data_IF_156390110776
#
_entry.id   IF_156390110776
#
_cell.length_a   1.000
_cell.length_b   1.000
_cell.length_c   1.000
_cell.angle_alpha   90.00
_cell.angle_beta   90.00
_cell.angle_gamma   90.00
#
_symmetry.space_group_name_H-M   'P 1'
#
loop_
_entity.id
_entity.type
_entity.pdbx_description
1 polymer ?
#
# COMPACT_ATOMS: atom_id res chain seq x y z
N UNK A 1 -15.32 -20.52 42.53
CA UNK A 1 -14.68 -18.94 41.80
C UNK A 1 -13.64 -19.49 40.60
N UNK A 2 -14.04 -19.68 39.34
CA UNK A 2 -13.54 -19.67 38.16
C UNK A 2 -12.70 -18.78 37.21
N UNK A 3 -11.34 -19.37 37.08
CA UNK A 3 -10.31 -18.22 36.64
C UNK A 3 -10.46 -18.60 35.17
N UNK A 4 -10.73 -17.81 34.55
CA UNK A 4 -11.16 -17.77 33.15
C UNK A 4 -9.92 -17.77 31.85
N UNK A 5 -9.14 -18.70 31.34
CA UNK A 5 -8.38 -18.62 31.00
C UNK A 5 -8.83 -17.35 29.44
N UNK A 6 -7.69 -16.44 29.60
CA UNK A 6 -7.31 -15.77 28.26
C UNK A 6 -6.34 -15.97 27.80
N UNK A 7 -6.63 -16.63 26.69
CA UNK A 7 -5.04 -16.86 25.51
C UNK A 7 -5.14 -16.01 24.68
N UNK A 8 -3.99 -15.37 25.28
CA UNK A 8 -3.47 -14.69 24.28
C UNK A 8 -3.23 -15.35 22.53
N UNK A 9 -3.41 -14.91 22.11
CA UNK A 9 -3.31 -15.11 20.22
C UNK A 9 -1.66 -14.17 20.06
N UNK A 10 -1.17 -15.37 20.12
CA UNK A 10 0.56 -15.13 19.68
C UNK A 10 0.12 -14.50 18.26
N UNK A 11 0.42 -13.59 17.58
CA UNK A 11 0.10 -13.16 15.84
C UNK A 11 1.05 -13.78 14.99
N UNK A 12 0.17 -14.88 14.44
CA UNK A 12 0.66 -15.55 13.42
C UNK A 12 1.96 -15.68 12.52
N UNK A 13 2.80 -16.32 12.23
CA UNK A 13 3.63 -16.01 11.48
C UNK A 13 3.93 -14.75 10.61
N UNK A 14 2.96 -14.70 9.85
CA UNK A 14 2.69 -14.11 8.67
C UNK A 14 2.60 -12.41 9.57
N UNK A 15 2.36 -12.12 10.45
CA UNK A 15 2.13 -11.25 11.24
C UNK A 15 3.63 -10.30 11.41
N UNK A 16 4.65 -11.50 11.49
CA UNK A 16 6.11 -11.45 12.34
C UNK A 16 6.87 -10.89 11.32
N UNK A 17 6.56 -10.87 10.01
CA UNK A 17 7.45 -9.90 8.50
C UNK A 17 6.16 -9.55 7.82
N UNK A 18 6.35 -8.24 8.17
CA UNK A 18 5.58 -7.14 7.40
C UNK A 18 6.26 -6.78 5.71
N UNK A 19 4.97 -6.73 4.86
CA UNK A 19 4.90 -6.33 3.71
C UNK A 19 4.68 -5.11 3.56
N UNK A 20 5.05 -4.64 2.80
CA UNK A 20 4.88 -3.35 2.32
C UNK A 20 5.27 -3.06 0.41
N UNK A 21 4.15 -2.10 0.20
CA UNK A 21 4.47 -2.04 -1.38
C UNK A 21 4.60 0.31 -1.60
N UNK A 22 5.74 0.62 -1.58
CA UNK A 22 6.16 1.52 -1.55
C UNK A 22 6.33 2.31 -3.15
N UNK A 23 5.23 3.29 -3.49
CA UNK A 23 5.85 4.10 -4.46
C UNK A 23 6.45 5.27 -4.02
N UNK A 24 7.40 5.65 -4.83
CA UNK A 24 8.38 6.86 -5.24
C UNK A 24 7.66 7.48 -6.65
N UNK A 25 7.57 8.97 -6.40
CA UNK A 25 7.37 9.35 -8.06
C UNK A 25 8.04 11.01 -7.85
N UNK A 26 7.90 11.10 -8.54
CA UNK A 26 8.28 12.65 -9.59
C UNK A 26 7.00 13.33 -9.24
N UNK A 27 5.59 12.67 -9.49
CA UNK A 27 4.69 13.02 -10.02
C UNK A 27 4.69 14.22 -10.96
N UNK A 28 4.28 15.19 -11.37
CA UNK A 28 4.26 16.10 -12.55
C UNK A 28 5.64 17.00 -12.63
N UNK A 29 6.69 16.48 -11.76
CA UNK A 29 8.10 17.24 -11.32
C UNK A 29 8.80 17.11 -12.81
N UNK A 30 9.59 17.96 -13.07
CA UNK A 30 10.29 18.39 -14.43
C UNK A 30 11.77 17.05 -13.91
N UNK A 31 12.53 16.98 -14.94
CA UNK A 31 13.64 16.40 -15.70
C UNK A 31 14.70 15.88 -13.65
N UNK A 32 14.29 17.23 -13.01
CA UNK A 32 15.59 17.22 -11.77
C UNK A 32 14.91 16.07 -11.09
N UNK A 33 13.60 16.09 -10.48
CA UNK A 33 12.72 15.64 -9.80
C UNK A 33 12.54 13.87 -10.27
N UNK A 34 12.62 13.82 -11.66
CA UNK A 34 12.98 12.17 -12.25
C UNK A 34 14.04 11.54 -11.94
N UNK A 35 15.00 12.65 -11.60
CA UNK A 35 16.60 12.48 -11.40
C UNK A 35 16.50 11.63 -9.78
N UNK A 36 16.08 12.50 -9.09
CA UNK A 36 15.81 12.82 -7.77
C UNK A 36 15.35 11.22 -7.63
N UNK A 37 14.14 10.89 -7.70
CA UNK A 37 13.49 9.30 -7.37
C UNK A 37 14.57 8.37 -8.08
N UNK A 38 15.36 8.65 -9.11
CA UNK A 38 16.20 7.16 -9.34
C UNK A 38 17.39 7.29 -8.44
N UNK A 39 17.84 8.34 -8.11
CA UNK A 39 18.50 8.28 -6.39
C UNK A 39 18.14 7.92 -5.14
N UNK A 40 16.53 8.19 -4.41
CA UNK A 40 16.09 8.36 -3.61
C UNK A 40 15.90 6.50 -3.82
N UNK A 41 15.16 5.89 -4.78
CA UNK A 41 15.29 4.69 -5.29
C UNK A 41 16.69 3.53 -4.74
N UNK A 42 17.95 4.15 -5.51
CA UNK A 42 19.03 3.55 -5.48
C UNK A 42 19.09 3.35 -3.70
N UNK A 43 18.80 4.82 -2.72
CA UNK A 43 19.42 4.94 -1.64
C UNK A 43 18.65 4.25 -0.68
N UNK A 44 17.11 3.87 -1.13
CA UNK A 44 16.12 2.95 -0.49
C UNK A 44 16.35 1.93 -0.32
N UNK A 45 16.77 0.93 -1.70
CA UNK A 45 17.48 0.09 -1.38
C UNK A 45 19.35 -0.41 -0.64
N UNK A 46 19.66 0.70 -0.99
CA UNK A 46 20.76 0.53 -0.37
C UNK A 46 20.74 0.40 1.44
N UNK A 47 19.69 1.18 2.36
CA UNK A 47 19.41 1.60 3.63
C UNK A 47 18.66 0.04 4.01
N UNK A 48 17.71 -0.18 2.82
CA UNK A 48 17.10 -1.44 3.21
C UNK A 48 17.69 -2.49 3.21
N UNK A 49 19.04 -2.93 2.64
CA UNK A 49 19.87 -3.82 2.57
C UNK A 49 20.44 -3.84 4.19
N UNK A 50 21.10 -2.47 4.30
CA UNK A 50 22.12 -2.54 5.55
C UNK A 50 21.41 -2.89 6.71
N UNK A 51 19.21 -2.37 6.75
CA UNK A 51 18.74 -3.26 7.72
C UNK A 51 18.24 -4.77 7.46
N UNK A 52 18.67 -5.33 6.82
CA UNK A 52 18.58 -6.67 6.60
C UNK A 52 17.12 -6.75 6.00
N UNK A 53 16.41 -5.81 5.49
CA UNK A 53 15.12 -5.69 4.87
C UNK A 53 15.00 -6.42 3.54
N UNK A 54 14.28 -7.70 3.33
CA UNK A 54 14.23 -7.58 1.55
C UNK A 54 13.41 -6.53 0.63
N UNK A 55 14.01 -6.01 -0.16
CA UNK A 55 13.81 -4.85 -1.03
C UNK A 55 13.94 -5.28 -2.73
N UNK A 56 12.53 -5.40 -3.06
CA UNK A 56 12.50 -5.59 -4.91
C UNK A 56 11.93 -4.10 -5.29
N UNK A 57 12.17 -3.74 -6.57
CA UNK A 57 11.75 -3.09 -7.79
C UNK A 57 10.65 -3.95 -8.18
N UNK A 58 9.02 -3.94 -8.17
CA UNK A 58 8.51 -4.45 -8.38
C UNK A 58 8.22 -3.34 -10.39
N UNK A 59 7.66 -2.40 -9.90
CA UNK A 59 7.28 -1.86 -11.57
C UNK A 59 8.77 -0.62 -11.50
N UNK A 60 8.78 0.15 -12.22
CA UNK A 60 9.78 1.10 -13.23
C UNK A 60 9.30 1.77 -14.26
N UNK A 61 8.91 2.92 -14.27
CA UNK A 61 8.59 4.07 -15.13
C UNK A 61 10.19 4.70 -15.80
N UNK A 62 10.75 4.40 -16.47
CA UNK A 62 11.48 5.70 -16.77
C UNK A 62 11.06 7.52 -17.32
N UNK A 63 12.12 7.82 -16.59
CA UNK A 63 11.61 9.28 -17.06
C UNK A 63 12.26 9.72 -18.30
N UNK A 64 11.88 10.75 -18.94
CA UNK A 64 12.13 11.11 -20.66
C UNK A 64 13.75 11.26 -20.92
N UNK A 65 14.50 11.82 -19.55
CA UNK A 65 16.19 11.82 -19.72
C UNK A 65 16.68 10.49 -19.36
N UNK A 66 17.76 10.06 -19.82
CA UNK A 66 18.62 8.79 -19.74
C UNK A 66 19.06 8.99 -18.20
N UNK A 67 18.58 7.47 -17.72
CA UNK A 67 19.10 7.53 -15.97
C UNK A 67 18.25 8.19 -15.28
N UNK A 68 16.91 8.42 -15.51
CA UNK A 68 15.93 9.10 -14.51
C UNK A 68 14.89 8.36 -14.95
N UNK A 69 13.92 8.37 -13.84
CA UNK A 69 12.90 7.69 -12.69
C UNK A 69 11.64 8.39 -12.87
N UNK A 70 10.31 8.22 -13.31
CA UNK A 70 9.21 8.94 -13.30
C UNK A 70 8.51 8.67 -11.91
N UNK A 71 8.35 7.20 -12.01
CA UNK A 71 7.92 6.46 -10.29
C UNK A 71 8.82 5.31 -10.79
N UNK A 72 8.55 4.38 -9.81
CA UNK A 72 8.91 3.00 -9.00
C UNK A 72 8.34 2.72 -7.77
N UNK A 73 7.55 1.51 -8.06
CA UNK A 73 7.22 0.91 -6.83
C UNK A 73 8.33 -0.20 -6.22
N UNK A 74 8.35 -0.23 -5.37
CA UNK A 74 9.31 -1.07 -4.41
C UNK A 74 8.81 -2.10 -3.61
N UNK A 75 8.98 -3.16 -3.26
CA UNK A 75 7.94 -4.40 -2.48
C UNK A 75 9.35 -4.34 -1.44
N UNK A 76 8.78 -4.16 -0.31
CA UNK A 76 9.70 -4.30 0.80
C UNK A 76 9.21 -5.35 2.18
N UNK A 77 9.95 -6.41 2.32
CA UNK A 77 9.91 -7.74 3.12
C UNK A 77 10.86 -7.90 4.27
N UNK A 78 10.55 -8.11 5.88
CA UNK A 78 10.96 -8.06 6.86
C UNK A 78 11.08 -7.94 8.30
N UNK A 79 11.06 -8.28 9.29
CA UNK A 79 11.30 -7.31 10.10
C UNK A 79 11.81 -6.27 10.53
N UNK A 80 10.91 -5.33 11.29
CA UNK A 80 10.47 -3.68 10.97
C UNK A 80 10.61 -2.80 9.93
N UNK A 81 9.86 -3.74 8.83
CA UNK A 81 9.34 -2.90 7.57
C UNK A 81 8.40 -2.01 7.98
N UNK A 82 7.89 -1.35 9.16
CA UNK A 82 6.94 -0.67 9.46
C UNK A 82 7.70 0.65 10.12
N UNK A 83 8.87 0.94 10.68
CA UNK A 83 9.61 1.81 11.15
C UNK A 83 10.77 1.78 10.16
N UNK A 84 11.12 1.43 9.02
CA UNK A 84 11.41 1.74 7.72
C UNK A 84 10.67 2.69 7.27
N UNK A 85 9.79 2.06 6.76
CA UNK A 85 8.78 3.01 5.74
C UNK A 85 8.25 4.20 6.64
N UNK A 86 8.18 3.96 7.83
CA UNK A 86 7.21 5.18 8.69
C UNK A 86 8.46 6.45 8.79
N UNK A 87 9.40 6.18 8.46
CA UNK A 87 10.78 7.28 8.70
C UNK A 87 11.19 7.36 6.69
N UNK A 88 10.21 7.21 5.80
CA UNK A 88 10.41 7.18 4.37
C UNK A 88 9.72 8.70 3.60
N UNK A 89 7.97 7.77 4.54
CA UNK A 89 6.52 8.00 4.05
C UNK A 89 6.31 9.73 3.65
N UNK A 90 6.35 10.39 2.67
CA UNK A 90 5.90 11.45 2.89
C UNK A 90 6.82 12.13 1.76
N UNK A 91 7.04 13.50 1.89
CA UNK A 91 7.73 14.44 0.80
C UNK A 91 9.29 14.22 0.97
N UNK A 92 9.94 14.14 0.31
CA UNK A 92 11.46 13.75 0.11
C UNK A 92 11.90 15.51 -0.90
N UNK A 93 13.28 16.12 -0.02
CA UNK A 93 13.59 17.26 -0.67
C UNK A 93 15.12 17.28 -1.47
N UNK A 94 15.36 17.65 -2.15
CA UNK A 94 16.80 17.22 -2.93
C UNK A 94 17.32 18.78 -2.96
N UNK A 95 18.31 19.24 -2.88
CA UNK A 95 19.06 20.64 -2.92
C UNK A 95 20.07 20.40 -3.45
N UNK A 96 19.85 20.84 -5.06
CA UNK A 96 21.27 20.93 -5.97
C UNK A 96 21.14 21.97 -6.94
N UNK A 97 22.05 22.03 -7.56
CA UNK A 97 21.86 22.66 -9.05
C UNK A 97 21.21 21.76 -10.34
N UNK A 98 20.62 21.83 -10.98
CA UNK A 98 19.88 21.79 -11.73
C UNK A 98 21.44 21.02 -13.13
N UNK A 99 21.33 19.54 -13.11
CA UNK A 99 22.50 19.19 -14.74
C UNK A 99 22.05 19.40 -15.65
N UNK A 100 20.84 19.56 -15.61
CA UNK A 100 19.68 19.14 -17.08
C UNK A 100 19.56 20.61 -17.82
N UNK A 101 19.09 21.84 -17.18
CA UNK A 101 18.86 23.05 -17.39
C UNK A 101 20.31 24.10 -16.69
N UNK A 102 21.20 24.21 -17.73
CA UNK A 102 22.66 25.13 -16.94
C UNK A 102 22.08 26.53 -16.36
N UNK A 103 21.52 27.01 -16.86
CA UNK A 103 21.08 28.29 -15.97
C UNK A 103 20.25 28.80 -14.85
N UNK A 104 19.43 27.47 -14.70
CA UNK A 104 18.44 27.32 -13.85
C UNK A 104 18.50 27.53 -12.47
N UNK A 105 18.15 28.99 -11.68
CA UNK A 105 18.39 29.39 -10.79
C UNK A 105 17.68 28.21 -9.34
N UNK A 106 16.87 27.69 -9.38
CA UNK A 106 16.02 26.87 -8.68
C UNK A 106 17.07 25.69 -8.39
N UNK A 107 17.00 25.78 -6.55
CA UNK A 107 17.86 24.59 -5.73
C UNK A 107 17.42 23.26 -5.16
N UNK A 108 15.77 23.45 -5.06
CA UNK A 108 14.92 23.02 -4.45
C UNK A 108 14.34 21.80 -5.10
N UNK A 109 13.60 20.52 -4.92
CA UNK A 109 13.97 19.62 -5.50
C UNK A 109 12.79 18.66 -5.00
N UNK A 110 11.52 18.25 -5.21
CA UNK A 110 10.67 17.60 -4.24
C UNK A 110 10.15 16.58 -5.41
N UNK A 111 9.96 15.23 -4.05
CA UNK A 111 9.38 13.77 -4.83
C UNK A 111 8.43 13.62 -3.77
N UNK A 112 7.73 12.34 -4.17
CA UNK A 112 6.71 12.17 -3.01
C UNK A 112 6.65 10.41 -2.88
N UNK A 113 6.77 9.62 -1.78
CA UNK A 113 6.48 8.81 -0.75
C UNK A 113 5.99 8.28 -0.48
N UNK A 114 4.88 7.00 -1.06
CA UNK A 114 3.67 7.22 -0.42
C UNK A 114 3.44 5.19 -0.40
N UNK A 115 2.64 4.83 0.50
CA UNK A 115 2.45 3.33 0.79
C UNK A 115 0.76 3.30 -0.61
N UNK A 116 1.13 2.07 -0.66
CA UNK A 116 -0.04 1.72 -1.65
C UNK A 116 0.01 0.35 -0.85
N UNK A 117 -1.54 -0.08 -1.23
CA UNK A 117 -2.24 -1.34 -0.51
C UNK A 117 -1.58 -2.06 -1.74
N UNK A 118 -1.04 -3.17 -1.28
CA UNK A 118 -1.24 -4.69 -2.16
C UNK A 118 -2.64 -5.62 -2.36
N UNK A 119 -2.76 -5.32 -3.77
CA UNK A 119 -4.20 -6.08 -3.83
C UNK A 119 -4.07 -7.69 -4.04
N UNK A 120 -5.04 -8.18 -3.32
CA UNK A 120 -5.08 -9.26 -3.03
C UNK A 120 -5.98 -10.12 -4.16
N UNK A 121 -5.24 -10.51 -5.20
CA UNK A 121 -5.63 -11.51 -5.77
C UNK A 121 -6.15 -12.80 -5.21
N UNK A 122 -7.45 -12.90 -5.16
CA UNK A 122 -8.29 -13.72 -4.43
C UNK A 122 -8.34 -15.22 -5.28
N UNK A 123 -7.95 -16.40 -5.51
CA UNK A 123 -7.94 -17.23 -6.22
C UNK A 123 -9.35 -17.84 -5.79
N UNK A 124 -10.12 -18.29 -7.09
CA UNK A 124 -11.27 -18.83 -6.59
C UNK A 124 -10.91 -20.98 -6.65
N UNK A 125 -11.68 -21.04 -5.55
CA UNK A 125 -11.63 -22.74 -5.32
C UNK A 125 -12.41 -23.13 -4.31
N UNK A 126 -13.31 -24.35 -5.33
CA UNK A 126 -14.76 -24.93 -4.56
C UNK A 126 -14.52 -25.61 -3.07
N UNK A 127 -13.67 -25.54 -2.66
CA UNK A 127 -13.43 -25.98 -1.39
C UNK A 127 -13.95 -25.12 -0.41
N UNK A 128 -13.50 -23.79 -0.76
CA UNK A 128 -13.64 -22.41 0.00
C UNK A 128 -14.79 -22.26 0.25
N UNK A 129 -15.45 -22.58 -0.51
CA UNK A 129 -17.09 -22.14 -0.55
C UNK A 129 -18.17 -22.92 0.37
N UNK A 130 -18.38 -22.85 1.74
CA UNK A 130 -19.85 -23.24 1.89
C UNK A 130 -20.73 -22.81 1.77
N UNK A 131 -21.93 -24.05 1.57
CA UNK A 131 -23.20 -24.21 1.09
C UNK A 131 -23.83 -24.48 2.16
N UNK A 132 -24.95 -23.31 2.24
CA UNK A 132 -26.33 -23.76 3.09
C UNK A 132 -27.20 -23.79 2.20
N UNK A 133 -28.29 -24.50 2.25
CA UNK A 133 -29.62 -24.94 2.20
C UNK A 133 -30.46 -23.84 3.36
N UNK A 134 -31.26 -23.31 1.99
CA UNK A 134 -32.65 -22.73 2.84
C UNK A 134 -33.70 -22.38 1.78
N UNK A 135 -34.51 -22.17 2.90
CA UNK A 135 -36.25 -21.74 2.29
C UNK A 135 -36.15 -20.95 1.72
N UNK A 136 -36.74 -20.89 0.06
CA UNK A 136 -36.81 -20.06 -1.24
C UNK A 136 -38.04 -18.78 -0.05
N UNK A 137 -37.41 -17.51 -0.26
CA UNK A 137 -38.20 -16.16 0.17
C UNK A 137 -39.29 -15.77 -0.93
N UNK A 138 -40.21 -15.69 -1.17
CA UNK A 138 -41.25 -15.48 -2.10
C UNK A 138 -43.12 -16.19 -1.51
N UNK A 139 -43.59 -14.91 -2.26
CA UNK A 139 -45.14 -15.46 -2.65
C UNK A 139 -45.08 -16.87 -3.14
N UNK A 140 -45.07 -18.12 -2.87
CA UNK A 140 -45.01 -19.37 -3.56
C UNK A 140 -46.22 -19.91 -2.62
N UNK A 141 -46.50 -20.96 -3.58
CA UNK A 141 -47.67 -22.19 -2.80
C UNK A 141 -47.06 -22.87 -1.97
N UNK A 142 -47.80 -24.36 -1.45
CA UNK A 142 -46.88 -25.37 -0.20
C UNK A 142 -45.90 -25.84 -0.71
N UNK A 143 -45.34 -25.74 -1.91
CA UNK A 143 -44.01 -25.94 -2.39
C UNK A 143 -42.68 -25.08 -1.90
N UNK A 144 -42.64 -23.70 -1.90
CA UNK A 144 -41.68 -22.87 -1.13
C UNK A 144 -41.67 -22.55 0.19
N UNK A 145 -42.97 -23.20 0.86
CA UNK A 145 -42.81 -23.02 2.19
C UNK A 145 -42.51 -24.33 3.14
N UNK A 146 -42.42 -25.62 2.27
CA UNK A 146 -42.17 -27.02 2.60
C UNK A 146 -40.71 -27.47 1.99
N UNK A 147 -40.01 -26.79 0.83
CA UNK A 147 -39.00 -27.46 0.08
C UNK A 147 -37.63 -26.47 0.21
N UNK A 148 -36.48 -26.65 1.14
CA UNK A 148 -35.37 -26.05 1.12
C UNK A 148 -34.63 -26.28 -0.15
N UNK A 149 -34.58 -25.39 -1.42
CA UNK A 149 -34.64 -25.48 -2.25
C UNK A 149 -33.79 -24.05 -2.18
N UNK A 150 -33.46 -23.12 -2.17
CA UNK A 150 -32.34 -22.03 -1.96
C UNK A 150 -31.51 -22.56 -1.70
N UNK A 151 -29.64 -21.90 -2.33
CA UNK A 151 -28.64 -22.23 -1.98
C UNK A 151 -28.16 -20.78 -1.52
N UNK A 152 -27.21 -20.58 -0.38
CA UNK A 152 -26.74 -19.68 -0.20
C UNK A 152 -24.80 -20.06 -0.33
N UNK A 153 -24.32 -19.87 -0.85
CA UNK A 153 -22.88 -19.68 -1.09
C UNK A 153 -22.10 -18.95 -0.50
N UNK A 154 -21.21 -19.10 0.07
CA UNK A 154 -20.24 -17.98 1.35
C UNK A 154 -18.96 -18.68 0.76
N UNK A 155 -18.33 -17.61 0.24
CA UNK A 155 -16.38 -17.73 0.03
C UNK A 155 -15.94 -17.51 1.85
N UNK A 156 -15.54 -18.59 2.18
CA UNK A 156 -14.70 -18.66 3.50
C UNK A 156 -13.86 -17.49 3.63
N UNK A 157 -12.80 -17.39 2.37
CA UNK A 157 -11.91 -16.68 2.73
C UNK A 157 -12.19 -14.99 2.66
N UNK A 158 -12.97 -14.64 1.91
CA UNK A 158 -13.72 -13.80 1.81
C UNK A 158 -14.53 -12.68 2.50
N UNK A 159 -15.67 -14.09 2.83
CA UNK A 159 -16.93 -13.62 3.72
C UNK A 159 -18.04 -13.45 2.12
N UNK A 160 -17.85 -13.24 1.27
CA UNK A 160 -18.66 -12.74 -0.04
C UNK A 160 -19.51 -14.33 0.04
N UNK A 161 -20.95 -13.57 0.24
CA UNK A 161 -21.96 -14.60 -0.05
C UNK A 161 -23.00 -14.27 -1.03
N UNK A 162 -23.25 -15.04 -1.65
CA UNK A 162 -24.37 -15.02 -2.68
C UNK A 162 -25.34 -16.16 -2.41
N UNK A 163 -26.82 -15.54 -2.92
CA UNK A 163 -27.98 -16.90 -2.77
C UNK A 163 -28.68 -17.29 -3.99
N UNK A 164 -28.98 -18.18 -4.89
CA UNK A 164 -29.54 -18.99 -5.83
C UNK A 164 -31.23 -19.52 -5.57
N UNK A 165 -32.14 -19.19 -5.69
CA UNK A 165 -33.39 -19.33 -5.51
C UNK A 165 -34.04 -19.78 -6.94
N UNK A 166 -33.98 -19.43 -7.92
CA UNK A 166 -33.92 -19.10 -9.43
C UNK A 166 -35.11 -20.80 -9.72
N UNK A 167 -34.50 -21.68 -9.39
CA UNK A 167 -34.72 -23.24 -9.87
C UNK A 167 -35.43 -23.76 -8.49
N UNK A 168 -36.53 -24.93 -8.66
CA UNK A 168 -37.29 -26.12 -7.99
C UNK A 168 -35.81 -26.88 -7.39
N UNK A 169 -34.99 -26.59 -8.02
CA UNK A 169 -34.09 -27.97 -8.36
C UNK A 169 -32.94 -27.17 -6.90
N UNK A 170 -32.58 -28.07 -5.70
CA UNK A 170 -31.42 -27.42 -5.28
C UNK A 170 -30.18 -27.57 -5.84
N UNK A 171 -29.89 -28.74 -6.26
CA UNK A 171 -28.97 -28.94 -7.60
C UNK A 171 -28.25 -27.67 -8.40
N UNK A 172 -29.35 -27.66 -9.19
CA UNK A 172 -29.25 -26.51 -9.65
C UNK A 172 -29.14 -24.74 -9.07
N UNK A 173 -29.99 -25.00 -8.25
CA UNK A 173 -29.44 -23.57 -7.36
C UNK A 173 -27.88 -23.73 -6.75
N UNK A 174 -27.31 -24.77 -6.45
CA UNK A 174 -26.01 -24.98 -5.88
C UNK A 174 -25.11 -24.50 -7.25
N UNK A 175 -25.35 -24.85 -8.33
CA UNK A 175 -24.31 -24.64 -9.62
C UNK A 175 -24.47 -22.98 -9.38
N UNK A 176 -25.67 -22.73 -9.83
CA UNK A 176 -25.77 -21.50 -9.93
C UNK A 176 -25.82 -20.44 -9.19
N UNK A 177 -25.26 -20.66 -7.69
CA UNK A 177 -24.46 -19.98 -6.40
C UNK A 177 -23.34 -19.97 -6.88
N UNK A 178 -22.34 -21.04 -7.05
CA UNK A 178 -20.97 -21.21 -7.90
C UNK A 178 -20.67 -19.84 -8.80
N UNK A 179 -21.59 -19.84 -9.69
CA UNK A 179 -21.25 -19.59 -10.85
C UNK A 179 -21.43 -17.77 -10.27
N UNK A 180 -22.60 -17.12 -9.78
CA UNK A 180 -21.96 -15.89 -9.70
C UNK A 180 -21.57 -16.17 -8.41
N UNK A 181 -21.14 -16.57 -7.04
CA UNK A 181 -20.14 -16.22 -6.27
C UNK A 181 -18.41 -16.26 -7.16
N UNK A 182 -18.34 -16.61 -8.21
CA UNK A 182 -17.03 -17.08 -8.94
C UNK A 182 -17.12 -15.51 -9.80
N UNK A 183 -18.19 -15.03 -10.05
CA UNK A 183 -18.35 -14.04 -10.64
C UNK A 183 -18.42 -12.69 -10.18
N UNK A 184 -18.74 -12.58 -8.83
CA UNK A 184 -18.53 -11.50 -7.81
C UNK A 184 -17.46 -11.36 -7.46
N UNK A 185 -16.39 -12.51 -7.15
CA UNK A 185 -15.13 -12.64 -6.40
C UNK A 185 -13.97 -11.85 -7.42
N UNK A 186 -14.43 -12.24 -9.24
CA UNK A 186 -13.69 -11.71 -9.91
C UNK A 186 -13.89 -10.38 -10.43
N UNK A 187 -15.13 -9.81 -9.63
CA UNK A 187 -15.32 -8.11 -10.21
C UNK A 187 -15.07 -7.84 -8.75
N UNK A 188 -14.91 -8.03 -7.52
CA UNK A 188 -13.56 -7.79 -6.45
C UNK A 188 -12.98 -8.04 -6.48
N UNK A 189 -11.68 -8.43 -7.25
CA UNK A 189 -10.27 -8.51 -7.67
C UNK A 189 -10.29 -7.20 -8.53
N UNK A 190 -11.22 -7.15 -9.31
CA UNK A 190 -11.03 -6.08 -10.77
C UNK A 190 -10.93 -4.94 -10.05
N UNK A 191 -11.87 -5.05 -9.05
CA UNK A 191 -12.56 -3.44 -8.34
C UNK A 191 -11.25 -2.96 -7.36
N UNK A 192 -10.78 -3.96 -6.32
CA UNK A 192 -9.68 -3.96 -5.93
C UNK A 192 -8.00 -3.53 -6.82
N UNK A 193 -7.65 -3.89 -7.85
CA UNK A 193 -7.09 -3.23 -9.04
C UNK A 193 -7.17 -2.28 -9.49
N UNK A 194 -8.39 -1.74 -10.03
CA UNK A 194 -8.61 -0.81 -9.85
C UNK A 194 -8.70 0.28 -8.95
N UNK A 195 -8.76 0.53 -7.82
CA UNK A 195 -9.09 1.40 -6.83
C UNK A 195 -7.37 1.52 -6.39
N UNK A 196 -6.38 0.13 -6.40
CA UNK A 196 -4.78 0.86 -6.10
C UNK A 196 -4.47 1.61 -7.49
N UNK A 197 -4.60 1.72 -8.84
CA UNK A 197 -4.06 1.86 -9.87
C UNK A 197 -4.77 3.50 -9.26
N UNK A 198 -6.03 3.87 -8.90
CA UNK A 198 -6.56 5.27 -9.14
C UNK A 198 -5.85 5.90 -7.61
N UNK A 199 -5.34 5.28 -6.56
CA UNK A 199 -4.84 5.34 -5.70
C UNK A 199 -3.18 6.14 -5.91
N UNK A 200 -2.77 4.49 -6.34
CA UNK A 200 -1.25 5.59 -7.11
C UNK A 200 -0.85 6.57 -7.95
N UNK A 201 -2.33 6.77 -8.54
CA UNK A 201 -2.80 7.93 -9.46
C UNK A 201 -2.49 9.39 -8.53
N UNK A 202 -3.31 8.64 -7.85
CA UNK A 202 -3.98 10.26 -6.97
C UNK A 202 -2.80 10.58 -6.06
N UNK A 203 -1.78 9.58 -5.53
CA UNK A 203 -0.76 9.84 -5.31
C UNK A 203 0.48 10.80 -5.87
N UNK A 204 -0.11 10.79 -7.18
CA UNK A 204 1.33 11.58 -8.15
C UNK A 204 0.79 12.93 -8.08
N UNK A 205 -0.68 13.54 -8.03
CA UNK A 205 -1.16 14.27 -7.86
C UNK A 205 -0.89 14.94 -6.56
N UNK A 206 -0.83 14.24 -5.21
CA UNK A 206 -1.11 15.29 -4.09
C UNK A 206 0.44 15.46 -3.54
N UNK A 207 1.39 15.32 -4.34
CA UNK A 207 2.99 15.52 -3.97
C UNK A 207 2.78 16.91 -3.20
N UNK A 208 3.24 17.17 -1.71
CA UNK A 208 3.27 18.44 -1.24
C UNK A 208 4.47 18.91 -1.46
N UNK A 209 5.01 19.81 -1.63
CA UNK A 209 5.85 21.12 -2.23
C UNK A 209 6.24 21.86 -0.27
N UNK A 210 7.32 21.20 0.42
CA UNK A 210 7.20 21.59 1.74
C UNK A 210 7.07 20.53 2.15
N UNK A 211 7.49 20.32 4.18
CA UNK A 211 7.47 19.73 4.81
C UNK A 211 8.29 18.78 4.76
N UNK A 212 9.49 18.54 4.04
CA UNK A 212 10.18 17.17 3.72
C UNK A 212 10.41 16.44 4.92
N UNK A 213 9.82 15.01 5.11
CA UNK A 213 10.82 14.34 5.85
C UNK A 213 11.82 14.04 5.91
N UNK A 214 12.82 13.86 4.66
CA UNK A 214 14.41 13.83 4.46
C UNK A 214 14.65 14.95 3.79
N UNK A 215 16.24 15.51 4.04
CA UNK A 215 16.37 16.47 3.19
C UNK A 215 17.89 15.74 2.04
N UNK A 216 18.03 15.95 0.94
CA UNK A 216 19.15 15.20 0.64
C UNK A 216 19.97 16.58 0.01
N UNK A 217 21.36 16.80 0.10
CA UNK A 217 22.15 18.16 -0.74
C UNK A 217 23.38 17.27 -1.09
N UNK A 218 23.83 17.96 -2.49
CA UNK A 218 24.71 17.86 -3.25
C UNK A 218 24.68 17.14 -4.40
N UNK A 219 25.52 16.95 -5.20
CA UNK A 219 25.18 15.94 -6.51
C UNK A 219 25.57 14.37 -6.34
N UNK A 220 25.79 13.91 -4.74
CA UNK A 220 26.02 13.20 -4.72
C UNK A 220 25.15 12.22 -3.89
N UNK A 221 24.10 12.59 -3.80
CA UNK A 221 23.01 12.23 -2.55
C UNK A 221 23.32 11.85 -1.29
N UNK A 222 24.61 12.41 -0.73
CA UNK A 222 25.42 12.20 0.19
C UNK A 222 24.21 12.14 1.72
N UNK A 223 24.05 12.03 2.49
CA UNK A 223 23.08 11.94 4.05
C UNK A 223 23.83 13.12 4.18
N UNK A 224 22.76 14.12 4.72
CA UNK A 224 23.92 15.26 5.57
C UNK A 224 23.89 14.79 6.95
N UNK A 225 25.14 15.27 7.36
CA UNK A 225 25.70 15.02 8.60
C UNK A 225 24.47 15.10 9.87
N UNK A 226 23.74 14.66 10.33
CA UNK A 226 23.26 14.93 11.37
C UNK A 226 24.02 16.47 12.02
N UNK A 227 23.22 17.73 11.72
CA UNK A 227 23.61 19.35 12.40
C UNK A 227 23.63 18.97 14.25
N UNK A 228 24.43 18.56 14.63
CA UNK A 228 24.39 18.55 16.12
C UNK A 228 24.68 20.19 16.81
N UNK A 229 24.10 21.11 15.67
CA UNK A 229 24.36 22.82 16.52
C UNK A 229 23.46 22.55 17.59
N UNK A 230 23.90 22.76 18.16
CA UNK A 230 22.92 23.30 19.69
C UNK A 230 23.15 24.42 19.74
N UNK A 231 23.31 25.28 18.56
CA UNK A 231 22.61 27.09 18.64
C UNK A 231 21.48 27.36 19.32
N UNK A 232 20.19 26.42 18.47
CA UNK A 232 18.53 26.79 18.77
C UNK A 232 18.77 26.61 19.93
N UNK A 233 19.61 25.24 20.61
CA UNK A 233 18.85 25.22 22.39
C UNK A 233 19.80 25.95 23.34
N UNK A 234 20.71 26.44 22.73
CA UNK A 234 21.38 27.60 23.70
C UNK A 234 20.98 29.18 23.35
N UNK A 235 20.38 28.96 22.26
CA UNK A 235 19.36 30.49 22.12
C UNK A 235 18.07 30.07 22.94
N UNK A 236 17.64 29.21 23.46
CA UNK A 236 16.33 28.80 24.00
C UNK A 236 16.64 29.15 25.54
N UNK A 237 18.18 28.64 26.09
CA UNK A 237 18.30 29.05 27.16
C UNK A 237 19.02 30.34 27.85
N UNK A 238 20.12 30.54 27.11
CA UNK A 238 20.06 32.36 27.07
C UNK A 238 18.89 32.91 27.04
N UNK A 239 17.97 33.18 26.42
CA UNK A 239 16.36 33.25 26.77
C UNK A 239 15.70 33.44 28.09
N UNK A 240 15.99 32.00 28.62
CA UNK A 240 14.82 31.49 29.94
C UNK A 240 15.92 32.60 30.93
N UNK A 241 16.99 32.19 30.59
CA UNK A 241 18.66 32.84 31.75
C UNK A 241 17.90 34.26 32.31
N UNK A 242 17.12 35.07 30.80
CA UNK A 242 17.06 36.70 30.46
C UNK A 242 15.73 37.06 31.09
N UNK A 243 15.16 35.96 31.48
CA UNK A 243 13.62 36.09 31.71
C UNK A 243 13.61 35.93 33.73
N UNK A 244 14.30 35.80 34.12
CA UNK A 244 14.70 35.47 35.69
C UNK A 244 15.61 36.58 36.19
#
# INVERSE_FOLDING_TARGET
MNNKNKKSLSPSLSERFGVRLIQITSGRGPAECTWVVAQVVKKMLEEAHEKQLKATVVQREAGQENGTVETAIIHLEGKGVETFVTSWLGTIQWIGKSTFRKFHQRKNWFVGIFEIEQSKDTAFHEKDVQYQAMRSSGAGGQHVNKVSSAIRATHIPTGIAVVAMDSRSQHQNKKLATERLKQKIEENNWNQFKNQEQNAWSNQMQIERGNPVRVFEGSDFKKQKEDKSYKKERLKLKRQDYNE
#
